data_IF_295484471927
#
_entry.id   IF_295484471927
#
_cell.length_a   1.000
_cell.length_b   1.000
_cell.length_c   1.000
_cell.angle_alpha   90.00
_cell.angle_beta   90.00
_cell.angle_gamma   90.00
#
_symmetry.space_group_name_H-M   'P 1'
#
loop_
_entity.id
_entity.type
_entity.pdbx_description
1 polymer ?
#
# COMPACT_ATOMS: atom_id res chain seq x y z
N UNK A 1 -12.44 -16.36 0.78
CA UNK A 1 -12.45 -15.53 -0.40
C UNK A 1 -14.08 -15.28 -0.47
N UNK A 2 -15.00 -15.61 0.08
CA UNK A 2 -16.56 -15.06 -0.08
C UNK A 2 -16.51 -13.52 0.63
N UNK A 3 -15.65 -13.00 1.35
CA UNK A 3 -15.93 -11.57 1.59
C UNK A 3 -14.77 -11.32 1.47
N UNK A 4 -13.94 -11.62 0.01
CA UNK A 4 -13.31 -10.74 -0.64
C UNK A 4 -13.65 -9.38 -1.52
N UNK A 5 -13.81 -8.06 -1.09
CA UNK A 5 -14.21 -7.34 -1.82
C UNK A 5 -12.97 -6.68 -3.64
N UNK A 6 -12.35 -7.01 -2.81
CA UNK A 6 -11.19 -6.37 -3.80
C UNK A 6 -9.97 -7.27 -3.46
N UNK A 7 -9.04 -7.11 -4.40
CA UNK A 7 -7.31 -7.59 -4.80
C UNK A 7 -6.63 -6.33 -5.02
N UNK A 8 -5.68 -6.32 -4.40
CA UNK A 8 -4.42 -5.06 -4.71
C UNK A 8 -4.04 -5.66 -5.01
N UNK A 9 -2.61 -5.50 -6.18
CA UNK A 9 -1.38 -6.02 -6.79
C UNK A 9 -0.72 -4.80 -6.87
N UNK A 10 0.61 -4.74 -6.03
CA UNK A 10 1.26 -3.62 -6.33
C UNK A 10 2.64 -4.23 -7.81
N UNK A 11 2.58 -5.36 -8.09
CA UNK A 11 3.25 -5.72 -9.12
C UNK A 11 3.28 -7.26 -9.70
N UNK A 12 3.67 -7.84 -10.35
CA UNK A 12 3.81 -9.30 -10.97
C UNK A 12 4.69 -10.21 -10.93
N UNK A 13 5.44 -9.71 -9.75
CA UNK A 13 6.35 -10.63 -9.62
C UNK A 13 5.82 -12.38 -8.55
N UNK A 14 6.14 -13.41 -8.46
CA UNK A 14 5.41 -14.50 -8.44
C UNK A 14 4.93 -14.31 -6.45
N UNK A 15 5.83 -13.65 -5.81
CA UNK A 15 5.64 -13.95 -4.25
C UNK A 15 4.41 -12.91 -3.97
N UNK A 16 3.94 -12.02 -5.23
CA UNK A 16 2.85 -10.61 -4.64
C UNK A 16 1.44 -11.27 -5.78
N UNK A 17 1.71 -12.27 -6.71
CA UNK A 17 0.74 -12.61 -7.24
C UNK A 17 0.44 -13.86 -7.41
N UNK A 18 0.82 -15.07 -6.79
CA UNK A 18 1.01 -16.52 -7.34
C UNK A 18 -0.62 -17.11 -6.98
N UNK A 19 -1.26 -16.03 -5.73
CA UNK A 19 -2.42 -16.69 -5.43
C UNK A 19 -3.52 -16.65 -6.32
N UNK A 20 -3.41 -15.50 -7.20
CA UNK A 20 -4.66 -15.04 -8.09
C UNK A 20 -4.92 -16.40 -9.07
N UNK A 21 -4.42 -17.29 -9.59
CA UNK A 21 -4.90 -18.00 -10.29
C UNK A 21 -5.50 -19.10 -9.62
N UNK A 22 -5.16 -19.09 -8.11
CA UNK A 22 -6.04 -20.15 -7.30
C UNK A 22 -7.03 -19.50 -7.02
N UNK A 23 -6.97 -18.53 -6.34
CA UNK A 23 -8.72 -17.68 -6.59
C UNK A 23 -9.21 -17.66 -7.42
N UNK A 24 -9.13 -17.56 -8.87
CA UNK A 24 -9.99 -17.60 -9.93
C UNK A 24 -10.23 -19.26 -10.50
N UNK A 25 -9.72 -20.17 -10.06
CA UNK A 25 -9.94 -21.53 -9.86
C UNK A 25 -11.06 -21.46 -8.59
N UNK A 26 -11.04 -21.40 -7.43
CA UNK A 26 -11.76 -21.07 -6.26
C UNK A 26 -13.32 -20.75 -6.38
N UNK A 27 -13.05 -19.09 -7.41
CA UNK A 27 -14.04 -18.57 -7.53
C UNK A 27 -15.32 -19.15 -8.94
N UNK A 28 -14.39 -20.43 -9.60
CA UNK A 28 -15.28 -21.25 -10.98
C UNK A 28 -15.82 -21.77 -9.86
N UNK A 29 -15.15 -22.89 -8.82
CA UNK A 29 -15.66 -23.65 -7.97
C UNK A 29 -17.00 -22.73 -7.17
N UNK A 30 -16.93 -21.91 -6.80
CA UNK A 30 -18.46 -21.09 -6.08
C UNK A 30 -19.51 -20.85 -6.78
N UNK A 31 -19.01 -20.47 -8.36
CA UNK A 31 -19.77 -20.13 -9.43
C UNK A 31 -20.85 -21.70 -9.65
N UNK A 32 -20.11 -22.50 -9.81
CA UNK A 32 -20.85 -23.89 -10.32
C UNK A 32 -21.19 -24.34 -9.29
N UNK A 33 -21.34 -23.56 -8.18
CA UNK A 33 -22.42 -24.34 -6.94
C UNK A 33 -23.36 -23.09 -6.44
N UNK A 34 -23.70 -22.05 -7.31
CA UNK A 34 -24.44 -20.93 -7.17
C UNK A 34 -23.99 -20.22 -5.82
N UNK A 35 -23.01 -20.28 -5.35
CA UNK A 35 -22.77 -19.34 -4.41
C UNK A 35 -22.16 -18.14 -4.15
N UNK A 36 -21.68 -17.63 -5.72
CA UNK A 36 -20.96 -16.38 -5.55
C UNK A 36 -21.80 -15.92 -7.27
N UNK A 37 -22.37 -14.18 -7.32
CA UNK A 37 -22.86 -13.42 -8.11
C UNK A 37 -22.08 -12.17 -8.44
N UNK A 38 -21.46 -12.66 -9.46
CA UNK A 38 -20.14 -11.25 -10.09
C UNK A 38 -19.07 -11.43 -9.87
N UNK A 39 -18.12 -10.54 -9.78
CA UNK A 39 -16.86 -10.65 -10.19
C UNK A 39 -15.85 -9.82 -8.97
N UNK A 40 -14.85 -10.46 -8.43
CA UNK A 40 -13.94 -9.90 -7.53
C UNK A 40 -13.05 -8.35 -8.46
N UNK A 41 -13.23 -7.46 -7.76
CA UNK A 41 -12.38 -6.29 -8.30
C UNK A 41 -11.25 -6.46 -8.20
N UNK A 42 -9.95 -6.07 -9.54
CA UNK A 42 -8.62 -6.15 -8.84
C UNK A 42 -8.10 -4.94 -9.71
N UNK A 43 -7.15 -4.27 -8.76
CA UNK A 43 -6.63 -3.38 -8.62
C UNK A 43 -4.77 -3.38 -8.89
N UNK A 44 -4.40 -3.21 -10.48
CA UNK A 44 -3.18 -4.05 -10.55
C UNK A 44 -2.44 -3.30 -11.90
N UNK A 45 -0.63 -2.96 -11.88
CA UNK A 45 -0.60 -2.24 -12.87
C UNK A 45 -0.64 -3.15 -14.41
N UNK A 46 -0.80 -2.56 -15.38
CA UNK A 46 -0.45 -2.73 -16.69
C UNK A 46 1.13 -4.14 -16.82
N UNK A 47 0.88 -4.84 -17.02
CA UNK A 47 1.71 -6.12 -16.99
C UNK A 47 1.43 -6.99 -18.37
N UNK A 48 3.10 -7.12 -18.50
CA UNK A 48 2.47 -8.41 -20.14
C UNK A 48 2.59 -9.86 -19.75
N UNK A 49 3.07 -10.00 -18.32
CA UNK A 49 2.82 -11.42 -17.28
C UNK A 49 1.80 -12.12 -17.50
N UNK A 50 2.15 -13.49 -17.84
CA UNK A 50 1.18 -14.73 -17.93
C UNK A 50 -0.29 -14.57 -16.99
N UNK A 51 0.46 -14.03 -15.73
CA UNK A 51 -0.65 -14.02 -14.36
C UNK A 51 -1.72 -12.75 -14.85
N UNK A 52 -1.01 -11.60 -15.19
CA UNK A 52 -1.80 -10.28 -15.84
C UNK A 52 -2.84 -10.56 -16.62
N UNK A 53 -2.69 -11.21 -17.65
CA UNK A 53 -2.91 -11.69 -18.88
C UNK A 53 -4.38 -12.53 -18.92
N UNK A 54 -3.77 -13.82 -17.76
CA UNK A 54 -4.89 -14.54 -17.05
C UNK A 54 -6.37 -13.81 -16.55
N UNK A 55 -5.65 -13.43 -15.31
CA UNK A 55 -6.79 -12.42 -14.78
C UNK A 55 -7.71 -11.55 -15.86
N UNK A 56 -7.17 -10.83 -16.52
CA UNK A 56 -7.59 -10.01 -17.56
C UNK A 56 -8.52 -10.87 -18.40
N UNK A 57 -8.38 -11.73 -19.01
CA UNK A 57 -9.71 -13.00 -19.64
C UNK A 57 -10.52 -13.68 -18.89
N UNK A 58 -10.18 -13.52 -17.63
CA UNK A 58 -11.27 -14.53 -16.45
C UNK A 58 -12.61 -13.64 -16.70
N UNK A 59 -13.47 -14.45 -16.36
CA UNK A 59 -14.92 -13.88 -16.34
C UNK A 59 -15.09 -13.57 -14.72
N UNK A 60 -14.20 -13.88 -13.86
CA UNK A 60 -14.64 -13.84 -12.52
C UNK A 60 -13.79 -12.53 -11.97
N UNK A 61 -12.82 -11.74 -12.42
CA UNK A 61 -12.07 -10.55 -12.14
C UNK A 61 -12.68 -9.20 -12.98
N UNK A 62 -12.94 -8.56 -12.45
CA UNK A 62 -12.90 -6.46 -13.20
C UNK A 62 -12.03 -6.36 -12.80
N UNK A 63 -10.52 -6.38 -13.48
CA UNK A 63 -9.50 -5.57 -13.70
C UNK A 63 -9.55 -4.31 -14.27
N UNK A 64 -9.00 -3.16 -13.34
CA UNK A 64 -8.73 -2.09 -13.53
C UNK A 64 -7.28 -2.18 -13.64
N UNK A 65 -6.62 -1.58 -14.30
CA UNK A 65 -5.05 -1.41 -14.77
C UNK A 65 -5.13 0.07 -13.71
N UNK A 66 -3.92 0.64 -12.81
CA UNK A 66 -3.24 1.93 -11.80
C UNK A 66 -2.96 2.58 -12.67
N UNK A 67 -2.43 3.50 -13.00
CA UNK A 67 -2.18 4.84 -13.07
C UNK A 67 -1.56 5.67 -11.47
N UNK A 68 -0.67 6.56 -11.68
CA UNK A 68 -0.54 7.12 -10.61
C UNK A 68 -1.52 8.49 -10.01
N UNK A 69 -2.52 7.64 -9.97
CA UNK A 69 -4.30 8.82 -9.56
C UNK A 69 -4.47 8.06 -7.83
N UNK A 70 -6.27 8.75 -8.07
CA UNK A 70 -7.12 7.97 -7.27
C UNK A 70 -8.17 7.28 -7.95
N UNK A 71 -8.33 6.60 -6.97
CA UNK A 71 -9.99 5.78 -7.48
C UNK A 71 -11.08 5.71 -6.12
N UNK A 72 -12.09 5.71 -6.53
CA UNK A 72 -12.99 5.26 -5.10
C UNK A 72 -13.41 3.96 -5.44
N UNK A 73 -13.26 3.11 -4.76
CA UNK A 73 -14.06 1.95 -4.40
C UNK A 73 -14.90 1.91 -3.21
N UNK A 74 -16.03 1.60 -3.02
CA UNK A 74 -16.98 1.19 -2.05
C UNK A 74 -17.00 2.54 -0.42
N UNK A 75 -16.87 3.58 -0.74
CA UNK A 75 -16.71 4.96 -0.08
C UNK A 75 -14.84 4.96 0.68
N UNK A 76 -14.43 4.34 -0.08
CA UNK A 76 -12.55 4.19 -0.10
C UNK A 76 -11.78 5.42 -0.55
N UNK A 77 -11.31 5.81 -0.75
CA UNK A 77 -10.06 6.13 -1.82
C UNK A 77 -9.05 5.70 -1.60
N UNK A 78 -8.24 4.93 -2.87
CA UNK A 78 -7.35 4.18 -3.29
C UNK A 78 -6.59 5.24 -3.87
N UNK A 79 -5.19 5.60 -3.63
CA UNK A 79 -4.30 6.89 -4.04
C UNK A 79 -3.40 5.49 -4.54
N UNK A 80 -2.94 5.57 -5.76
CA UNK A 80 -1.91 4.37 -5.87
C UNK A 80 -0.29 5.74 -6.26
N UNK A 81 0.96 5.43 -6.19
CA UNK A 81 1.97 5.86 -6.07
C UNK A 81 3.06 4.97 -7.01
N UNK A 82 3.46 5.63 -8.07
CA UNK A 82 5.23 4.37 -8.33
C UNK A 82 5.86 4.45 -7.85
N UNK A 83 6.38 3.36 -7.70
CA UNK A 83 7.55 2.97 -6.73
C UNK A 83 8.82 2.90 -7.22
N UNK A 84 10.11 3.08 -6.71
CA UNK A 84 11.29 2.58 -7.53
C UNK A 84 11.60 1.21 -7.45
N UNK A 85 11.36 0.33 -8.04
CA UNK A 85 11.81 -1.07 -8.44
C UNK A 85 11.67 -1.27 -9.95
N UNK A 86 12.39 -2.65 -10.23
CA UNK A 86 13.00 -2.94 -11.58
C UNK A 86 11.86 -3.15 -12.57
N UNK A 87 10.36 -3.93 -12.09
CA UNK A 87 9.22 -3.75 -12.58
C UNK A 87 8.28 -2.67 -12.23
N UNK A 88 7.12 -2.79 -13.09
CA UNK A 88 6.24 -1.85 -12.54
C UNK A 88 5.28 -1.86 -11.70
N UNK A 89 5.92 -1.33 -10.53
CA UNK A 89 5.20 -1.07 -8.82
C UNK A 89 4.49 0.15 -8.66
N UNK A 90 3.53 -0.24 -8.03
CA UNK A 90 2.83 0.89 -7.39
C UNK A 90 2.53 0.25 -6.00
N UNK A 91 3.03 1.03 -4.87
CA UNK A 91 2.59 1.68 -3.36
C UNK A 91 1.11 1.97 -3.64
N UNK A 92 0.22 2.06 -2.18
CA UNK A 92 -1.25 2.79 -2.60
C UNK A 92 -1.30 3.25 -1.01
N UNK A 93 -2.03 4.29 -0.95
CA UNK A 93 -2.73 4.67 0.08
C UNK A 93 -4.16 4.33 -0.16
N UNK A 94 -4.88 4.32 1.26
CA UNK A 94 -5.99 4.11 1.42
C UNK A 94 -6.70 4.88 2.70
N UNK A 95 -7.55 5.71 2.41
CA UNK A 95 -7.88 6.55 3.27
C UNK A 95 -9.85 6.33 2.75
N UNK A 96 -10.73 7.06 4.44
CA UNK A 96 -12.17 6.91 3.70
C UNK A 96 -12.31 8.33 2.93
N UNK A 97 -13.44 7.64 2.33
CA UNK A 97 -13.68 8.81 1.25
C UNK A 97 -14.70 10.00 2.57
N UNK A 98 -14.07 11.14 2.72
CA UNK A 98 -15.26 12.59 3.12
C UNK A 98 -16.11 12.31 2.89
N UNK A 99 -17.09 12.10 3.48
CA UNK A 99 -19.00 12.63 3.46
C UNK A 99 -18.61 13.95 3.07
N UNK A 100 -19.68 14.53 2.26
CA UNK A 100 -20.16 15.85 0.95
C UNK A 100 -20.24 16.67 3.06
N UNK A 101 -20.43 16.36 3.67
CA UNK A 101 -20.74 17.18 5.63
C UNK A 101 -19.44 18.15 6.06
N UNK A 102 -18.23 17.03 5.55
CA UNK A 102 -17.13 18.18 6.22
C UNK A 102 -16.99 19.58 5.28
N UNK A 103 -17.07 19.31 3.80
CA UNK A 103 -17.35 21.09 3.46
C UNK A 103 -17.87 22.00 3.52
N UNK A 104 -18.78 22.42 4.74
CA UNK A 104 -19.34 22.98 4.89
C UNK A 104 -18.96 24.15 5.85
N UNK A 105 -18.17 23.91 6.29
CA UNK A 105 -17.30 25.14 7.35
C UNK A 105 -16.20 25.93 6.63
N UNK A 106 -16.33 26.11 5.55
CA UNK A 106 -15.19 27.45 4.78
C UNK A 106 -16.18 28.16 4.45
N UNK A 107 -16.47 29.06 4.65
CA UNK A 107 -17.51 30.59 3.95
C UNK A 107 -16.58 31.91 4.56
N UNK A 108 -16.17 32.22 3.38
CA UNK A 108 -16.19 33.57 3.32
C UNK A 108 -14.84 34.27 4.54
N UNK A 109 -13.91 35.12 3.60
CA UNK A 109 -13.14 36.02 3.59
C UNK A 109 -12.61 36.81 2.34
N UNK A 110 -13.12 37.43 1.61
CA UNK A 110 -12.44 38.15 0.85
C UNK A 110 -11.31 39.35 0.84
N UNK A 111 -10.37 39.25 0.84
CA UNK A 111 -9.32 40.28 0.64
C UNK A 111 -7.97 40.04 0.15
N UNK A 112 -7.55 40.06 -0.93
CA UNK A 112 -6.03 39.96 -1.17
C UNK A 112 -4.73 40.52 -0.29
N UNK A 113 -3.66 40.23 0.04
CA UNK A 113 -2.39 40.90 -0.46
C UNK A 113 -1.54 40.21 -0.13
N UNK A 114 -0.20 39.85 -0.83
CA UNK A 114 1.37 39.23 -0.54
C UNK A 114 1.37 37.96 0.12
N UNK A 115 2.61 37.87 -0.74
CA UNK A 115 3.38 36.93 -0.80
C UNK A 115 4.47 36.70 0.29
N UNK A 116 4.15 35.16 0.93
CA UNK A 116 5.45 34.87 1.54
C UNK A 116 5.16 33.71 2.42
N UNK A 117 5.74 32.43 2.39
CA UNK A 117 6.33 31.94 3.40
C UNK A 117 5.42 30.30 3.61
N UNK A 118 5.66 29.02 3.04
CA UNK A 118 4.73 27.75 3.19
C UNK A 118 5.05 27.66 4.33
N UNK A 119 3.97 28.06 5.39
CA UNK A 119 4.26 26.62 7.00
C UNK A 119 3.35 26.02 6.69
N UNK A 120 3.72 24.67 6.58
CA UNK A 120 3.52 23.45 7.13
C UNK A 120 1.98 23.52 7.56
N UNK A 121 0.82 23.92 6.80
CA UNK A 121 -0.32 23.23 7.69
C UNK A 121 -0.77 22.41 8.54
N UNK A 122 -0.72 22.27 9.42
CA UNK A 122 -0.86 20.64 10.12
C UNK A 122 -1.99 20.63 9.97
N UNK A 123 -3.00 19.95 9.02
CA UNK A 123 -4.17 19.61 8.84
C UNK A 123 -4.65 18.95 10.27
N UNK A 124 -6.08 19.70 10.79
CA UNK A 124 -6.71 18.87 11.93
C UNK A 124 -7.34 17.49 11.81
N UNK A 125 -6.81 16.47 12.18
CA UNK A 125 -6.83 15.04 12.25
C UNK A 125 -8.47 15.04 12.46
N UNK A 126 -9.46 14.63 11.83
CA UNK A 126 -11.03 13.71 11.73
C UNK A 126 -10.01 12.21 11.65
N UNK A 127 -11.07 11.70 12.58
CA UNK A 127 -10.62 9.95 13.00
C UNK A 127 -10.56 9.36 11.42
N UNK A 128 -9.89 9.91 10.46
CA UNK A 128 -10.15 8.96 9.59
C UNK A 128 -8.71 7.85 9.47
N UNK A 129 -9.12 6.85 9.27
CA UNK A 129 -8.87 5.25 8.69
C UNK A 129 -7.58 5.55 7.84
N UNK A 130 -6.23 5.86 7.69
CA UNK A 130 -5.52 6.07 6.97
C UNK A 130 -4.49 4.64 6.82
N UNK A 131 -4.41 4.01 5.60
CA UNK A 131 -3.25 2.93 5.59
C UNK A 131 -2.67 3.47 4.77
N UNK A 132 -1.70 2.72 4.58
CA UNK A 132 -0.38 2.76 3.15
C UNK A 132 0.49 1.06 3.09
N UNK A 133 0.24 0.69 2.12
CA UNK A 133 1.46 -0.35 1.62
C UNK A 133 1.93 0.10 0.46
N UNK A 134 3.35 -0.01 0.81
CA UNK A 134 4.44 0.52 -0.15
C UNK A 134 4.49 -0.12 -1.44
N UNK A 135 4.57 -1.34 -1.57
CA UNK A 135 4.90 -2.36 -2.67
C UNK A 135 6.32 -2.78 -2.16
N UNK A 136 6.52 -3.32 -3.60
CA UNK A 136 8.20 -3.14 -3.43
C UNK A 136 9.25 -2.18 -3.71
N UNK A 137 9.54 -1.47 -3.52
CA UNK A 137 10.92 0.06 -3.66
C UNK A 137 11.99 0.09 -3.06
N UNK A 138 12.96 1.01 -3.58
CA UNK A 138 14.17 1.32 -2.64
C UNK A 138 13.55 2.61 -2.75
N UNK A 139 14.48 3.35 -1.59
CA UNK A 139 13.97 4.99 -1.61
C UNK A 139 13.50 5.58 -2.85
N UNK A 140 12.92 6.37 -2.19
CA UNK A 140 12.36 7.35 -3.63
C UNK A 140 11.10 7.96 -2.89
N UNK A 141 10.83 9.70 -3.71
CA UNK A 141 9.89 10.25 -2.98
C UNK A 141 8.43 9.51 -3.09
N UNK A 142 8.11 8.87 -3.80
CA UNK A 142 6.91 8.20 -3.91
C UNK A 142 7.02 7.04 -2.53
N UNK A 143 7.72 6.37 -1.99
CA UNK A 143 8.06 5.80 -0.90
C UNK A 143 7.95 6.33 0.55
N UNK A 144 8.59 7.79 0.53
CA UNK A 144 8.09 8.56 1.68
C UNK A 144 7.16 9.60 2.00
N UNK A 145 6.39 9.97 0.65
CA UNK A 145 5.15 10.00 0.71
C UNK A 145 3.91 9.34 1.03
N UNK A 146 3.99 7.61 0.83
CA UNK A 146 2.97 7.01 1.22
C UNK A 146 3.32 7.04 3.29
N UNK A 147 4.65 6.85 3.95
CA UNK A 147 4.78 7.15 4.91
C UNK A 147 3.95 8.47 5.33
N UNK A 148 4.07 9.25 4.68
CA UNK A 148 3.62 10.32 5.19
C UNK A 148 2.08 10.53 5.27
N UNK A 149 1.69 10.19 3.96
CA UNK A 149 0.14 10.19 4.47
C UNK A 149 -0.97 9.00 5.32
N UNK A 150 -0.14 8.21 6.57
CA UNK A 150 -0.70 7.54 7.06
C UNK A 150 -0.59 7.07 8.25
N UNK A 151 -1.51 6.49 8.59
CA UNK A 151 -1.62 6.42 10.66
C UNK A 151 -0.34 5.57 10.35
N UNK A 152 -0.95 4.14 9.43
CA UNK A 152 -0.75 2.58 9.18
C UNK A 152 0.25 2.58 8.31
N UNK A 153 1.65 1.97 8.41
CA UNK A 153 2.24 1.66 7.14
C UNK A 153 2.76 0.25 6.93
N UNK A 154 2.22 -0.97 5.90
CA UNK A 154 2.46 -2.10 5.64
C UNK A 154 3.97 -1.59 4.57
N UNK A 155 5.15 -2.08 5.08
CA UNK A 155 6.39 -1.59 4.22
C UNK A 155 6.80 -3.07 4.30
N UNK A 156 8.23 -2.60 2.78
CA UNK A 156 9.07 -3.06 2.31
C UNK A 156 10.38 -3.18 2.94
N UNK A 157 10.35 -3.87 3.69
CA UNK A 157 12.10 -3.89 4.77
C UNK A 157 13.05 -5.05 4.19
N UNK A 158 12.59 -5.53 2.73
CA UNK A 158 13.56 -6.75 2.03
C UNK A 158 14.82 -6.52 2.68
N UNK A 159 16.26 -5.39 3.18
CA UNK A 159 17.14 -5.17 3.10
C UNK A 159 17.24 -5.01 4.68
N UNK A 160 18.49 -4.99 5.24
CA UNK A 160 19.60 -4.16 6.03
C UNK A 160 20.09 -3.13 5.22
N UNK A 161 20.09 -1.87 5.66
CA UNK A 161 20.99 -0.94 5.07
C UNK A 161 22.23 -0.99 4.71
N UNK A 162 23.13 -2.06 5.83
CA UNK A 162 24.45 -2.34 5.00
C UNK A 162 24.41 -3.36 3.94
N UNK A 163 23.63 -3.82 3.20
CA UNK A 163 23.17 -4.58 2.25
C UNK A 163 22.50 -3.40 0.86
N UNK A 164 21.85 -2.62 1.76
CA UNK A 164 21.07 -1.72 0.31
C UNK A 164 21.93 -0.89 -0.51
N UNK A 165 21.56 -0.18 -1.77
CA UNK A 165 22.50 0.37 -2.22
C UNK A 165 21.22 1.68 -3.55
N UNK A 166 21.92 1.87 -4.22
CA UNK A 166 21.05 2.81 -4.63
C UNK A 166 20.26 2.22 -5.77
N UNK A 167 20.62 0.88 -6.04
CA UNK A 167 20.39 0.29 -7.81
C UNK A 167 19.69 -1.18 -7.03
N UNK A 168 19.19 -1.39 -5.47
CA UNK A 168 18.60 -2.95 -5.11
C UNK A 168 17.26 -2.21 -5.36
N UNK A 169 16.22 -3.02 -5.22
CA UNK A 169 14.96 -3.37 -5.43
C UNK A 169 14.11 -3.13 -4.16
N UNK A 170 14.72 -2.72 -2.99
CA UNK A 170 14.03 -2.78 -1.82
C UNK A 170 14.68 -1.50 -0.74
N UNK A 171 13.27 -1.42 0.15
CA UNK A 171 13.72 -0.33 1.37
C UNK A 171 14.58 -1.21 2.17
N UNK A 172 15.64 -0.60 3.52
CA UNK A 172 16.01 -1.33 4.23
C UNK A 172 15.16 -1.13 5.48
N UNK A 173 15.05 -2.19 6.62
CA UNK A 173 14.27 -2.15 7.78
C UNK A 173 14.82 -0.97 8.22
N UNK A 174 16.14 -0.54 8.68
CA UNK A 174 16.10 1.06 8.96
C UNK A 174 15.42 2.40 8.69
N UNK A 175 15.84 2.08 7.35
CA UNK A 175 14.89 3.47 6.53
C UNK A 175 13.38 3.01 6.81
N UNK A 176 12.55 2.11 6.81
CA UNK A 176 11.54 1.74 7.30
C UNK A 176 11.00 2.42 9.01
N UNK A 177 12.02 2.13 9.41
CA UNK A 177 11.71 2.82 11.07
C UNK A 177 12.33 4.41 10.70
N UNK A 178 13.28 4.51 9.78
CA UNK A 178 13.86 6.69 9.85
C UNK A 178 12.33 7.02 9.49
N UNK A 179 11.46 6.18 8.82
CA UNK A 179 10.52 7.57 7.85
C UNK A 179 9.57 6.95 8.77
N UNK A 180 9.17 6.04 9.68
CA UNK A 180 8.02 5.99 10.51
C UNK A 180 7.97 6.71 11.65
N UNK A 181 9.18 7.12 12.27
CA UNK A 181 9.88 8.06 13.36
C UNK A 181 9.60 9.03 12.98
N UNK A 182 10.03 9.78 11.68
CA UNK A 182 9.70 11.25 10.90
C UNK A 182 7.91 11.38 10.80
N UNK A 183 7.53 10.75 10.51
CA UNK A 183 6.32 10.23 10.14
C UNK A 183 4.89 10.44 11.10
N UNK A 184 5.87 9.57 12.51
CA UNK A 184 4.77 9.22 13.75
C UNK A 184 3.74 8.03 13.22
N UNK A 185 3.95 7.04 11.87
CA UNK A 185 2.94 5.68 11.62
C UNK A 185 3.19 4.95 12.91
N UNK A 186 2.58 3.94 12.95
CA UNK A 186 2.55 2.53 13.13
C UNK A 186 3.32 2.08 12.01
N UNK A 187 4.16 1.08 12.36
CA UNK A 187 4.99 0.36 11.29
C UNK A 187 4.65 -1.52 11.43
N UNK A 188 4.29 -1.53 10.08
CA UNK A 188 4.26 -3.15 9.70
C UNK A 188 5.28 -3.43 9.09
N UNK A 189 6.57 -3.88 9.20
CA UNK A 189 7.44 -4.61 8.50
C UNK A 189 7.47 -5.86 7.31
N UNK A 190 7.07 -6.04 6.33
CA UNK A 190 7.17 -7.67 5.47
C UNK A 190 8.39 -7.29 4.75
N UNK A 191 8.17 -8.60 3.64
CA UNK A 191 9.28 -8.77 2.55
C UNK A 191 10.58 -9.08 3.14
N UNK A 192 11.15 -9.34 4.39
CA UNK A 192 12.39 -9.36 5.04
C UNK A 192 12.83 -10.57 4.31
N UNK A 193 13.98 -10.39 4.11
CA UNK A 193 15.08 -11.57 3.46
C UNK A 193 15.26 -12.54 4.51
N UNK A 194 14.91 -13.95 4.10
CA UNK A 194 14.73 -14.88 5.09
C UNK A 194 16.10 -15.15 5.72
N UNK A 195 17.08 -14.27 4.99
CA UNK A 195 18.56 -14.66 5.19
C UNK A 195 18.99 -13.94 6.89
N UNK A 196 18.12 -13.03 7.13
CA UNK A 196 18.50 -11.82 8.40
C UNK A 196 17.17 -12.64 9.40
N UNK A 197 17.99 -13.41 10.67
CA UNK A 197 17.49 -13.43 11.80
C UNK A 197 16.78 -12.60 12.69
N UNK A 198 16.03 -12.47 13.55
CA UNK A 198 14.98 -11.78 14.19
C UNK A 198 15.66 -10.86 14.83
N UNK A 199 17.06 -11.40 15.90
CA UNK A 199 17.83 -10.60 16.41
C UNK A 199 18.43 -9.99 15.82
N UNK A 200 18.97 -10.02 14.50
CA UNK A 200 19.83 -9.03 13.88
C UNK A 200 19.08 -7.60 13.20
N UNK A 201 17.77 -8.23 12.79
CA UNK A 201 16.77 -6.95 12.50
C UNK A 201 16.49 -6.05 13.79
N UNK A 202 16.09 -6.70 15.22
CA UNK A 202 15.89 -5.66 15.86
C UNK A 202 17.29 -4.99 16.08
N UNK A 203 18.66 -5.70 16.20
CA UNK A 203 19.76 -4.87 16.53
C UNK A 203 19.88 -3.73 15.67
N UNK A 204 19.74 -4.07 14.40
CA UNK A 204 19.97 -2.87 13.31
C UNK A 204 19.24 -1.88 13.11
N UNK A 205 17.80 -1.98 13.02
CA UNK A 205 16.96 -1.57 13.34
C UNK A 205 16.29 -0.13 14.79
N UNK A 206 17.20 -0.80 15.73
CA UNK A 206 16.79 -0.29 17.22
C UNK A 206 15.33 -0.89 17.44
N UNK A 207 15.44 -0.64 18.95
CA UNK A 207 14.09 -0.46 19.47
C UNK A 207 13.05 0.97 19.55
N UNK A 208 13.16 1.84 18.90
CA UNK A 208 12.67 3.31 18.80
C UNK A 208 11.82 3.17 17.80
N UNK A 209 10.56 3.87 18.44
CA UNK A 209 9.33 3.85 17.61
C UNK A 209 8.37 2.33 17.90
N UNK A 210 7.20 2.70 17.01
CA UNK A 210 5.95 1.32 17.17
C UNK A 210 6.41 0.79 15.51
N UNK A 211 7.18 -0.40 15.67
CA UNK A 211 7.08 -1.20 14.63
C UNK A 211 7.25 -2.45 15.56
N UNK A 212 6.34 -3.45 14.18
CA UNK A 212 6.34 -4.81 14.34
C UNK A 212 6.70 -5.23 12.95
N UNK A 213 7.28 -6.86 13.13
CA UNK A 213 7.55 -7.33 11.78
C UNK A 213 6.27 -8.59 11.55
N UNK A 214 5.74 -8.18 10.25
CA UNK A 214 4.47 -9.01 9.84
C UNK A 214 4.68 -10.50 10.28
N UNK A 215 4.29 -11.44 10.45
CA UNK A 215 4.06 -12.79 10.37
C UNK A 215 3.24 -13.00 10.17
N UNK A 216 3.36 -14.36 9.50
CA UNK A 216 2.09 -15.26 8.80
C UNK A 216 0.96 -15.45 9.55
N UNK A 217 -0.46 -15.61 9.16
CA UNK A 217 -1.01 -16.07 10.30
C UNK A 217 -1.80 -14.51 11.39
N UNK A 218 -0.91 -13.81 11.92
CA UNK A 218 -1.14 -13.08 12.38
C UNK A 218 -1.87 -11.58 12.20
N UNK A 219 -3.39 -11.12 13.15
CA UNK A 219 -3.97 -10.23 13.00
C UNK A 219 -3.23 -8.74 13.94
N UNK A 220 -3.23 -7.84 13.31
CA UNK A 220 -2.83 -6.27 13.72
C UNK A 220 -4.11 -5.35 13.84
N UNK A 221 -4.07 -4.85 15.00
CA UNK A 221 -5.47 -4.07 15.09
C UNK A 221 -4.99 -2.66 16.02
N UNK A 222 -4.87 -1.74 15.23
CA UNK A 222 -4.51 0.08 14.87
C UNK A 222 -5.39 1.12 15.41
#
# INVERSE_FOLDING_TARGET
PEKVDCVIISHFHADHCADLPILGYYLQRLDKAGKIDGKIKVFCPKSDREICLSISRSKYFDVTFVEEKEYDFRGLKLRFFKTNHPETCYGVNISNAMTATDATTATDATNATDATDATDATDGTSDETCFSYTGDTNVCPAAEELFRRAKVVLADGGLLERDRNDNSPHLSVEKCVEYSNKWGNKLIISHICPSYGSEEIIKSAGRKGEWTIAEEGNSYDF
#
